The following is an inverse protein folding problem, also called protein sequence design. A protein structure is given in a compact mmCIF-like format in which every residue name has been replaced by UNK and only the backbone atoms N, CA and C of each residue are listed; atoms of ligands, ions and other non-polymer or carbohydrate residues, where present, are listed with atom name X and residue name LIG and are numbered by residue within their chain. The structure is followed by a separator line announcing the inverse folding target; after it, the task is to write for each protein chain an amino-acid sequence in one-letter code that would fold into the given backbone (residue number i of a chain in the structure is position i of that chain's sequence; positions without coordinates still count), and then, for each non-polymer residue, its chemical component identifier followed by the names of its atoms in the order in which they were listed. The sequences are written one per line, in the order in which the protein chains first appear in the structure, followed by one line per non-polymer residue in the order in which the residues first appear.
data_IF_495187491167
#
_entry.id   IF_495187491167
#
_cell.length_a   1.000
_cell.length_b   1.000
_cell.length_c   1.000
_cell.angle_alpha   90.00
_cell.angle_beta   90.00
_cell.angle_gamma   90.00
#
_symmetry.space_group_name_H-M   'P 1'
#
loop_
_entity.id
_entity.type
_entity.pdbx_description
1 polymer ?
#
# COMPACT_ATOMS: atom_id res chain seq x y z
N UNK A 1 -3.10 -12.27 2.64
CA UNK A 1 -3.48 -11.43 1.53
C UNK A 1 -5.29 -11.09 2.26
N UNK A 2 -6.15 -12.08 2.58
CA UNK A 2 -7.38 -11.67 2.81
C UNK A 2 -7.72 -10.56 3.63
N UNK A 3 -7.08 -10.98 5.05
CA UNK A 3 -7.51 -10.13 6.17
C UNK A 3 -6.79 -8.25 5.64
N UNK A 4 -6.26 -8.41 4.27
CA UNK A 4 -5.51 -7.31 4.19
C UNK A 4 -7.02 -6.71 2.98
N UNK A 5 -7.56 -7.57 2.41
CA UNK A 5 -8.61 -6.79 1.22
C UNK A 5 -7.94 -6.82 0.05
N UNK A 6 -6.98 -7.41 -0.01
CA UNK A 6 -5.84 -7.35 -1.10
C UNK A 6 -6.09 -9.15 -1.96
N UNK A 7 -6.30 -9.95 -1.64
CA UNK A 7 -7.38 -11.11 -2.53
C UNK A 7 -8.44 -11.09 -3.33
N UNK A 8 -8.04 -11.44 -4.62
CA UNK A 8 -9.24 -11.38 -6.15
C UNK A 8 -9.47 -12.71 -5.77
N UNK A 9 -11.10 -13.12 -5.35
CA UNK A 9 -11.46 -14.62 -5.76
C UNK A 9 -11.77 -15.30 -7.08
N UNK A 10 -12.18 -13.86 -7.81
CA UNK A 10 -12.85 -14.29 -9.19
C UNK A 10 -11.14 -14.93 -10.08
N UNK A 11 -10.13 -14.08 -9.82
CA UNK A 11 -8.47 -14.73 -10.19
C UNK A 11 -7.49 -15.47 -9.53
N UNK A 12 -8.53 -16.15 -8.36
CA UNK A 12 -7.96 -17.04 -7.18
C UNK A 12 -6.11 -16.55 -6.66
N UNK A 13 -6.19 -14.84 -6.52
CA UNK A 13 -4.78 -14.62 -6.69
C UNK A 13 -4.68 -13.23 -5.79
N UNK A 14 -3.38 -12.99 -5.22
CA UNK A 14 -3.55 -12.14 -4.16
C UNK A 14 -2.96 -10.75 -5.07
N UNK A 15 -3.48 -9.46 -5.11
CA UNK A 15 -2.88 -8.31 -5.72
C UNK A 15 -1.43 -7.68 -4.68
N UNK A 16 -1.10 -6.93 -6.17
CA UNK A 16 0.26 -5.91 -5.61
C UNK A 16 -0.42 -4.87 -4.72
N UNK A 17 -0.15 -4.37 -2.80
CA UNK A 17 0.07 -3.49 -2.29
C UNK A 17 0.86 -3.19 -1.72
N UNK A 18 0.64 -1.93 -1.02
CA UNK A 18 1.27 -1.13 -0.10
C UNK A 18 0.95 -0.48 1.45
N UNK A 19 0.98 -1.07 2.53
CA UNK A 19 0.71 -0.50 3.38
C UNK A 19 1.98 0.28 4.14
N UNK A 20 1.05 1.54 5.29
CA UNK A 20 2.19 1.95 5.63
C UNK A 20 1.36 2.12 7.03
N UNK A 21 2.41 1.07 7.84
CA UNK A 21 2.14 1.23 9.52
C UNK A 21 2.37 2.34 10.52
N UNK A 22 2.10 3.03 11.30
CA UNK A 22 2.78 3.78 12.47
C UNK A 22 3.04 2.38 13.45
N UNK A 23 3.85 3.57 14.88
CA UNK A 23 4.55 2.60 15.79
C UNK A 23 2.95 2.41 16.27
N UNK A 24 2.10 2.43 16.56
CA UNK A 24 0.91 1.64 17.50
C UNK A 24 0.36 0.48 16.47
N UNK A 25 1.10 0.24 15.35
CA UNK A 25 0.27 -0.60 14.50
C UNK A 25 -1.01 -0.40 13.62
N UNK A 26 -1.25 0.77 13.45
CA UNK A 26 -2.57 1.26 12.68
C UNK A 26 -2.08 1.37 11.31
N UNK A 27 -3.01 0.79 10.41
CA UNK A 27 -2.39 1.30 9.44
C UNK A 27 -2.95 2.55 8.87
N UNK A 28 -1.86 3.80 8.33
CA UNK A 28 -2.35 4.96 8.70
C UNK A 28 -2.35 5.14 6.63
N UNK A 29 -2.33 4.59 5.83
CA UNK A 29 -1.96 4.74 4.22
C UNK A 29 -2.36 2.93 3.81
N UNK A 30 -2.95 2.95 2.76
CA UNK A 30 -2.58 1.50 2.06
C UNK A 30 -3.08 1.99 0.51
N UNK A 31 -2.46 1.20 -0.54
CA UNK A 31 -2.49 1.25 -2.00
C UNK A 31 -2.23 0.28 -2.42
N UNK A 32 -3.39 -0.24 -3.27
CA UNK A 32 -3.58 -0.90 -4.10
C UNK A 32 -2.74 -0.75 -5.77
N UNK A 33 -1.96 -1.71 -5.92
CA UNK A 33 -1.28 -1.67 -7.25
C UNK A 33 -2.06 -2.60 -8.38
N UNK A 34 -2.48 -2.03 -9.32
CA UNK A 34 -2.47 -2.94 -10.88
C UNK A 34 -1.22 -3.53 -11.14
N UNK A 35 -1.94 -5.07 -11.54
CA UNK A 35 -1.01 -6.35 -11.89
C UNK A 35 0.32 -5.97 -12.75
N UNK A 36 -0.18 -4.94 -13.77
CA UNK A 36 1.10 -4.17 -14.81
C UNK A 36 2.07 -3.37 -14.30
N UNK A 37 1.41 -2.37 -13.31
CA UNK A 37 2.30 -1.94 -12.43
C UNK A 37 3.35 -2.06 -11.96
N UNK A 38 4.78 -2.21 -11.59
CA UNK A 38 5.42 -2.72 -10.68
C UNK A 38 6.03 -0.58 -9.91
N UNK A 39 5.40 -0.68 -8.95
CA UNK A 39 5.50 0.41 -8.08
C UNK A 39 6.85 0.68 -8.12
N UNK A 40 7.95 1.75 -8.79
CA UNK A 40 9.30 1.87 -8.51
C UNK A 40 9.27 2.17 -7.19
N UNK A 41 10.19 2.43 -6.43
CA UNK A 41 10.65 2.72 -5.24
C UNK A 41 10.52 4.31 -5.21
N UNK A 42 10.68 4.89 -6.24
CA UNK A 42 10.60 6.60 -5.84
C UNK A 42 9.29 7.31 -5.68
N UNK A 43 8.41 6.62 -6.34
CA UNK A 43 6.17 6.67 -6.38
C UNK A 43 6.63 6.75 -5.31
N UNK A 44 6.88 5.67 -4.55
CA UNK A 44 6.35 5.31 -2.96
C UNK A 44 7.82 6.12 -1.91
N UNK A 45 8.58 6.40 -1.89
CA UNK A 45 9.17 7.82 -1.30
C UNK A 45 8.60 8.99 -0.81
N UNK A 46 7.94 9.25 -2.62
CA UNK A 46 7.00 10.44 -2.63
C UNK A 46 5.95 10.52 -1.87
N UNK A 47 5.34 9.82 -1.74
CA UNK A 47 3.81 9.72 -1.22
C UNK A 47 3.94 9.37 -0.04
N UNK A 48 4.97 8.92 1.13
CA UNK A 48 5.57 8.48 2.37
C UNK A 48 6.22 10.07 2.61
N UNK A 49 6.90 10.71 1.83
CA UNK A 49 7.17 11.95 2.46
C UNK A 49 6.20 12.93 2.45
N UNK A 50 5.42 12.86 1.74
CA UNK A 50 4.03 14.12 1.18
C UNK A 50 2.95 13.97 2.95
N UNK A 51 2.90 12.20 3.53
CA UNK A 51 2.38 11.64 4.40
C UNK A 51 3.01 12.09 5.66
N UNK A 52 4.70 12.49 5.38
CA UNK A 52 5.08 13.23 6.75
C UNK A 52 5.00 14.74 6.81
N UNK A 53 4.86 15.11 5.52
CA UNK A 53 4.84 16.61 5.61
C UNK A 53 3.70 17.14 6.01
N UNK A 54 2.45 16.58 6.05
CA UNK A 54 0.99 16.24 6.64
C UNK A 54 1.05 16.41 8.14
N UNK A 55 1.71 16.26 8.77
CA UNK A 55 1.91 15.34 9.82
C UNK A 55 1.99 16.66 11.24
N UNK A 56 2.90 17.43 10.49
CA UNK A 56 3.94 18.91 11.27
C UNK A 56 3.13 19.77 11.06
#
# INVERSE_FOLDING_TARGET
SQLYGVYRQSEDATGRALFVIDSSGIICFSKVYPELLNPGVGDLLTVLESLHAHNS
#
